data_IF_535567166772
#
_entry.id   IF_535567166772
#
_cell.length_a   1.000
_cell.length_b   1.000
_cell.length_c   1.000
_cell.angle_alpha   90.00
_cell.angle_beta   90.00
_cell.angle_gamma   90.00
#
_symmetry.space_group_name_H-M   'P 1'
#
loop_
_entity.id
_entity.type
_entity.pdbx_description
1 polymer ?
#
# COMPACT_ATOMS: atom_id res chain seq x y z
N UNK A 1 -2.48 25.45 13.12
CA UNK A 1 -2.16 24.15 12.10
C UNK A 1 -2.50 23.77 10.93
N UNK A 2 -3.82 23.76 10.47
CA UNK A 2 -5.01 23.71 9.69
C UNK A 2 -4.82 25.08 9.05
N UNK A 3 -5.17 26.13 10.37
CA UNK A 3 -5.71 27.13 9.43
C UNK A 3 -3.97 28.07 8.63
N UNK A 4 -3.12 27.73 8.84
CA UNK A 4 -1.99 28.07 9.10
C UNK A 4 -1.06 27.10 7.57
N UNK A 5 -1.65 25.92 7.26
CA UNK A 5 -1.97 24.98 5.73
C UNK A 5 -2.49 25.46 5.12
N UNK A 6 -3.87 25.77 5.53
CA UNK A 6 -4.86 26.57 4.66
C UNK A 6 -4.40 28.55 3.94
N UNK A 7 -3.72 29.32 5.01
CA UNK A 7 -3.27 30.72 4.68
C UNK A 7 -2.02 30.31 3.56
N UNK A 8 -0.87 29.34 4.14
CA UNK A 8 -0.32 29.15 2.98
C UNK A 8 -0.36 28.44 1.30
N UNK A 9 -1.83 27.39 1.62
CA UNK A 9 -1.85 27.17 0.09
C UNK A 9 -2.93 28.30 -0.31
N UNK A 10 -3.37 29.29 0.01
CA UNK A 10 -4.11 30.32 -0.18
C UNK A 10 -2.73 31.58 -0.95
N UNK A 11 -1.77 31.49 -0.86
CA UNK A 11 -0.81 32.01 -1.03
C UNK A 11 -0.22 31.72 -1.83
N UNK A 12 0.07 30.61 -2.06
CA UNK A 12 1.01 30.26 -2.82
C UNK A 12 0.85 29.10 -3.93
N UNK A 13 -0.82 29.03 -3.79
CA UNK A 13 -2.01 28.10 -4.69
C UNK A 13 -1.63 26.68 -5.09
N UNK A 14 -0.42 26.21 -4.73
CA UNK A 14 -0.12 25.21 -4.95
C UNK A 14 1.01 24.78 -4.39
N UNK A 15 1.24 23.09 -2.97
CA UNK A 15 2.69 22.95 -2.76
C UNK A 15 2.58 21.34 -2.23
N UNK A 16 4.12 20.91 -2.14
CA UNK A 16 4.02 19.56 -1.60
C UNK A 16 4.18 20.15 -0.23
N UNK A 17 4.12 18.95 0.94
CA UNK A 17 4.03 18.80 2.06
C UNK A 17 5.41 18.86 3.00
N UNK A 18 6.11 18.66 2.14
CA UNK A 18 7.91 19.15 2.13
C UNK A 18 8.26 20.53 2.45
N UNK A 19 7.67 21.50 1.44
CA UNK A 19 7.63 22.82 1.14
C UNK A 19 6.44 23.75 2.58
N UNK A 20 5.00 23.09 2.30
CA UNK A 20 4.68 23.44 3.68
C UNK A 20 5.08 23.28 5.12
N UNK A 21 5.73 22.05 5.12
CA UNK A 21 6.35 21.87 6.28
C UNK A 21 7.60 22.93 6.38
N UNK A 22 8.25 22.89 5.60
CA UNK A 22 9.17 23.70 5.71
C UNK A 22 8.78 25.42 6.04
N UNK A 23 7.97 25.75 5.33
CA UNK A 23 7.22 27.59 5.23
C UNK A 23 6.50 27.75 6.59
N UNK A 24 5.80 27.00 7.55
CA UNK A 24 5.12 27.04 8.73
C UNK A 24 6.08 26.49 9.70
N UNK A 25 7.08 26.21 9.71
CA UNK A 25 8.11 25.80 10.60
C UNK A 25 8.02 24.57 11.39
N UNK A 26 6.65 23.30 11.08
CA UNK A 26 6.26 22.85 11.68
C UNK A 26 7.30 21.33 11.33
N UNK A 27 6.74 20.29 11.96
CA UNK A 27 7.47 18.94 11.47
C UNK A 27 6.23 18.20 10.60
N UNK A 28 7.38 17.76 9.41
CA UNK A 28 6.50 17.27 8.06
C UNK A 28 5.55 15.90 8.47
N UNK A 29 5.85 14.92 9.94
CA UNK A 29 5.40 14.26 9.78
C UNK A 29 3.56 14.74 10.40
N UNK A 30 3.52 15.70 11.12
CA UNK A 30 2.66 16.62 11.64
C UNK A 30 1.82 16.72 10.49
N UNK A 31 2.32 17.54 9.43
CA UNK A 31 2.04 18.39 8.57
C UNK A 31 1.38 17.75 7.51
N UNK A 32 2.01 15.97 7.55
CA UNK A 32 1.30 15.23 6.55
C UNK A 32 0.30 14.74 6.54
N UNK A 33 -0.14 14.40 8.50
CA UNK A 33 -1.15 13.78 8.97
C UNK A 33 -2.13 14.63 9.02
N UNK A 34 -2.04 16.20 9.31
CA UNK A 34 -3.25 17.00 8.77
C UNK A 34 -3.74 17.49 7.84
N UNK A 35 -2.91 17.41 6.61
CA UNK A 35 -3.09 17.28 5.41
C UNK A 35 -4.09 16.57 4.97
N UNK A 36 -3.78 14.68 4.86
CA UNK A 36 -4.72 14.08 4.93
C UNK A 36 -6.22 13.60 5.71
N UNK A 37 -6.30 14.28 6.84
CA UNK A 37 -7.40 14.91 7.57
C UNK A 37 -8.06 15.66 6.58
N UNK A 38 -7.33 17.03 5.95
CA UNK A 38 -8.14 17.68 5.33
C UNK A 38 -8.54 17.69 4.07
N UNK A 39 -7.82 16.48 3.12
CA UNK A 39 -8.19 15.88 2.20
C UNK A 39 -9.30 15.15 2.50
N UNK A 40 -9.05 14.45 3.42
CA UNK A 40 -10.88 13.42 3.94
C UNK A 40 -11.51 14.46 4.34
N UNK A 41 -11.49 15.72 4.60
CA UNK A 41 -12.66 16.54 4.67
C UNK A 41 -12.93 17.22 3.71
N UNK A 42 -12.41 17.26 2.66
CA UNK A 42 -12.59 17.66 1.31
C UNK A 42 -12.36 19.80 1.30
N UNK A 43 -11.52 19.81 1.98
CA UNK A 43 -10.55 21.06 2.00
C UNK A 43 -9.65 20.96 1.44
N UNK A 44 -8.88 19.88 0.79
CA UNK A 44 -7.64 20.05 0.19
C UNK A 44 -7.59 19.00 -0.83
N UNK A 45 -7.41 19.29 -2.26
CA UNK A 45 -7.17 18.33 -3.24
C UNK A 45 -5.78 18.12 -3.17
N UNK A 46 -5.59 16.66 -4.24
CA UNK A 46 -4.16 16.35 -4.21
C UNK A 46 -3.74 15.80 -5.62
N UNK A 47 -2.84 16.00 -6.17
CA UNK A 47 -2.44 15.01 -7.45
C UNK A 47 -0.75 14.55 -7.14
N UNK A 48 -0.60 13.56 -8.16
CA UNK A 48 0.76 13.20 -7.86
C UNK A 48 1.18 13.37 -8.98
N UNK A 49 2.74 13.58 -8.50
CA UNK A 49 3.50 14.70 -9.51
C UNK A 49 3.70 13.62 -10.54
N UNK A 50 4.18 14.11 -11.61
CA UNK A 50 4.34 13.49 -12.94
C UNK A 50 6.02 13.25 -12.91
N UNK A 51 6.44 12.08 -12.59
CA UNK A 51 8.12 11.66 -12.47
C UNK A 51 8.73 11.31 -11.31
N UNK A 52 7.42 11.26 -9.99
CA UNK A 52 7.77 11.02 -8.81
C UNK A 52 6.86 10.50 -7.49
N UNK A 53 7.17 10.23 -6.73
CA UNK A 53 6.30 9.71 -5.04
C UNK A 53 5.79 10.64 -4.63
N UNK A 54 5.74 11.89 -5.16
CA UNK A 54 5.23 13.18 -4.19
C UNK A 54 4.08 13.62 -4.78
N UNK A 55 2.88 14.13 -3.42
CA UNK A 55 2.23 14.72 -3.94
C UNK A 55 2.16 16.37 -3.72
N UNK A 56 1.29 16.90 -4.65
CA UNK A 56 1.18 18.24 -4.62
C UNK A 56 -0.19 18.33 -4.22
N UNK A 57 -0.53 19.71 -3.22
CA UNK A 57 -1.88 19.83 -2.53
C UNK A 57 -1.96 21.17 -3.08
N UNK A 58 -3.49 21.43 -2.80
CA UNK A 58 -3.87 22.85 -3.04
C UNK A 58 -5.63 22.92 -2.67
N UNK A 59 -5.53 24.18 -1.86
CA UNK A 59 -7.17 24.39 -1.25
C UNK A 59 -8.38 24.04 -2.28
N UNK A 60 -9.53 23.31 -2.18
CA UNK A 60 -10.30 22.92 -3.46
C UNK A 60 -11.22 24.14 -3.90
N UNK A 61 -11.17 25.54 -3.12
CA UNK A 61 -11.69 26.61 -3.75
C UNK A 61 -10.73 27.69 -4.43
N UNK A 62 -9.26 27.35 -4.40
CA UNK A 62 -8.16 27.66 -5.16
C UNK A 62 -8.74 26.95 -6.91
N UNK A 63 -8.80 28.10 -7.49
CA UNK A 63 -9.52 27.83 -9.05
C UNK A 63 -7.52 26.75 -9.34
N UNK A 64 -8.00 25.23 -9.89
CA UNK A 64 -6.72 24.65 -10.43
C UNK A 64 -6.18 25.00 -11.32
N UNK A 65 -5.05 25.22 -11.10
CA UNK A 65 -4.24 25.85 -12.20
C UNK A 65 -4.38 25.29 -13.87
N UNK A 66 -5.14 25.34 -14.67
CA UNK A 66 -4.76 25.43 -15.77
C UNK A 66 -3.56 25.13 -16.36
N UNK A 67 -2.97 24.26 -16.87
CA UNK A 67 -1.92 23.45 -17.64
C UNK A 67 -1.09 25.08 -18.28
N UNK A 68 -0.37 25.75 -17.53
CA UNK A 68 0.44 26.30 -18.88
C UNK A 68 0.86 26.03 -19.79
N UNK A 69 -0.17 25.86 -20.83
CA UNK A 69 0.41 25.68 -22.66
C UNK A 69 0.23 27.52 -22.37
N UNK A 70 2.13 27.32 -22.84
CA UNK A 70 1.72 28.88 -23.55
C UNK A 70 1.42 28.86 -24.92
N UNK A 71 0.31 29.77 -24.66
CA UNK A 71 0.29 31.44 -25.78
C UNK A 71 -1.18 31.59 -25.48
N UNK A 72 -1.00 32.98 -25.71
CA UNK A 72 -2.00 33.94 -26.13
C UNK A 72 -3.04 34.76 -24.67
N UNK A 73 -2.77 35.71 -24.64
CA UNK A 73 -3.28 37.03 -24.32
C UNK A 73 -4.83 37.12 -24.58
N UNK A 74 -5.33 36.97 -23.20
CA UNK A 74 -6.39 38.55 -23.13
C UNK A 74 -6.99 39.08 -24.31
N UNK A 75 -8.46 39.46 -24.21
CA UNK A 75 -9.27 39.88 -25.06
C UNK A 75 -10.51 40.72 -24.13
N UNK A 76 -10.82 41.87 -23.87
CA UNK A 76 -11.58 42.06 -23.83
C UNK A 76 -12.95 42.31 -24.78
N UNK A 77 -14.28 42.63 -24.20
CA UNK A 77 -15.49 41.98 -24.66
C UNK A 77 -15.55 42.61 -26.18
N UNK A 78 -16.40 41.73 -26.95
CA UNK A 78 -17.09 42.44 -27.86
C UNK A 78 -18.53 41.48 -28.19
N UNK A 79 -20.06 42.33 -28.26
CA UNK A 79 -20.91 42.02 -28.41
C UNK A 79 -21.65 42.29 -30.06
N UNK A 80 -22.39 41.75 -31.00
CA UNK A 80 -23.43 40.65 -30.42
C UNK A 80 -23.49 39.57 -31.69
N UNK A 81 -23.64 38.51 -31.38
CA UNK A 81 -24.34 37.50 -32.38
C UNK A 81 -24.79 38.03 -33.72
N UNK A 82 -24.31 36.82 -34.59
CA UNK A 82 -24.63 36.69 -35.99
C UNK A 82 -24.52 34.93 -36.08
N UNK A 83 -25.61 34.64 -36.53
CA UNK A 83 -26.28 32.58 -36.54
C UNK A 83 -25.22 31.98 -37.20
N UNK A 84 -24.16 30.73 -37.10
CA UNK A 84 -23.96 30.52 -37.80
C UNK A 84 -23.87 28.52 -36.68
N UNK A 85 -24.69 27.98 -37.30
CA UNK A 85 -24.45 26.44 -36.57
C UNK A 85 -22.88 26.09 -36.74
N UNK A 86 -22.08 25.93 -35.46
CA UNK A 86 -20.75 25.11 -35.54
C UNK A 86 -20.87 23.69 -36.45
N UNK A 87 -20.41 24.63 -37.63
CA UNK A 87 -20.13 22.99 -38.16
C UNK A 87 -18.52 22.96 -37.41
N UNK A 88 -18.36 21.44 -36.38
CA UNK A 88 -17.18 21.62 -35.66
C UNK A 88 -16.26 21.39 -36.58
N UNK A 89 -15.17 21.87 -36.12
CA UNK A 89 -13.73 22.13 -36.64
C UNK A 89 -13.25 20.70 -36.85
N UNK A 90 -12.94 20.78 -37.76
CA UNK A 90 -11.67 19.54 -38.12
C UNK A 90 -11.05 18.69 -36.96
N UNK A 91 -10.71 19.83 -36.26
CA UNK A 91 -9.51 19.46 -35.21
C UNK A 91 -10.30 18.85 -34.24
N UNK A 92 -11.37 19.21 -33.65
CA UNK A 92 -12.26 18.31 -32.85
C UNK A 92 -12.43 16.98 -33.28
N UNK A 93 -12.94 16.80 -34.40
CA UNK A 93 -12.95 14.95 -35.00
C UNK A 93 -11.78 14.28 -34.74
N UNK A 94 -10.47 15.16 -34.55
CA UNK A 94 -9.29 14.48 -34.61
C UNK A 94 -9.45 14.01 -33.38
N UNK A 95 -9.50 15.24 -32.49
CA UNK A 95 -9.67 14.98 -31.15
C UNK A 95 -10.34 14.14 -30.57
N UNK A 96 -11.41 13.62 -30.84
CA UNK A 96 -12.13 13.03 -30.79
C UNK A 96 -12.04 11.54 -31.42
N UNK A 97 -10.92 11.14 -32.22
CA UNK A 97 -10.76 10.04 -32.74
C UNK A 97 -9.35 9.62 -32.04
N UNK A 98 -8.40 10.29 -31.91
CA UNK A 98 -7.20 10.23 -30.76
C UNK A 98 -7.81 10.02 -29.63
N UNK A 99 -9.02 10.33 -28.58
CA UNK A 99 -9.28 10.38 -27.76
C UNK A 99 -9.82 8.74 -27.38
N UNK A 100 -10.75 8.38 -28.64
CA UNK A 100 -11.36 7.36 -28.55
C UNK A 100 -10.17 5.70 -28.44
N UNK A 101 -9.00 6.14 -29.88
CA UNK A 101 -8.01 5.23 -29.38
C UNK A 101 -7.01 5.41 -28.85
N UNK A 102 -7.23 6.13 -27.58
CA UNK A 102 -6.68 6.02 -26.75
C UNK A 102 -7.39 5.17 -25.54
N UNK A 103 -8.75 5.78 -25.22
CA UNK A 103 -9.51 4.62 -24.53
C UNK A 103 -9.34 3.62 -24.88
N UNK A 104 -9.47 3.11 -26.02
CA UNK A 104 -8.87 1.02 -26.60
C UNK A 104 -7.67 0.96 -25.97
N UNK A 105 -6.89 1.83 -26.30
CA UNK A 105 -5.24 1.18 -25.94
C UNK A 105 -5.14 1.00 -24.07
N UNK A 106 -5.65 2.25 -23.20
CA UNK A 106 -5.81 2.28 -22.00
C UNK A 106 -7.16 0.85 -21.29
N UNK A 107 -7.66 0.62 -21.87
CA UNK A 107 -8.90 -0.51 -22.22
C UNK A 107 -8.05 -1.47 -21.97
N UNK A 108 -7.72 -2.31 -23.00
CA UNK A 108 -6.76 -3.20 -23.23
C UNK A 108 -5.90 -3.83 -22.42
N UNK A 109 -5.23 -2.39 -22.21
CA UNK A 109 -3.54 -2.23 -20.91
C UNK A 109 -4.49 -2.90 -20.09
N UNK A 110 -5.67 -1.99 -19.51
CA UNK A 110 -6.19 -2.18 -18.15
C UNK A 110 -6.50 -3.70 -17.97
N UNK A 111 -6.87 -4.15 -19.06
CA UNK A 111 -7.87 -5.97 -19.10
C UNK A 111 -6.32 -7.03 -18.94
N UNK A 112 -5.08 -6.49 -19.63
CA UNK A 112 -4.16 -7.43 -19.25
C UNK A 112 -3.16 -6.87 -18.07
N UNK A 113 -3.19 -6.04 -17.12
CA UNK A 113 -3.12 -5.74 -15.72
C UNK A 113 -3.73 -6.57 -14.99
N UNK A 114 -5.04 -6.12 -14.94
CA UNK A 114 -6.00 -6.97 -14.28
C UNK A 114 -5.90 -8.43 -14.40
N UNK A 115 -5.35 -9.20 -15.62
CA UNK A 115 -5.05 -10.75 -15.85
C UNK A 115 -4.07 -11.14 -15.14
N UNK A 116 -3.08 -10.10 -15.31
CA UNK A 116 -1.17 -10.05 -14.48
C UNK A 116 -1.47 -10.21 -13.20
N UNK A 117 -2.71 -9.23 -12.28
CA UNK A 117 -2.50 -9.19 -11.08
C UNK A 117 -3.46 -10.42 -10.96
N UNK A 118 -4.24 -11.14 -11.11
CA UNK A 118 -5.59 -12.16 -10.63
C UNK A 118 -4.03 -13.50 -11.09
N UNK A 119 -3.46 -13.92 -11.78
CA UNK A 119 -2.24 -14.52 -12.19
C UNK A 119 -1.54 -14.46 -10.98
N UNK A 120 -1.05 -13.00 -10.60
CA UNK A 120 0.15 -13.14 -9.55
C UNK A 120 -1.06 -13.41 -8.04
N UNK A 121 -2.33 -13.20 -7.69
CA UNK A 121 -2.82 -13.61 -6.83
C UNK A 121 -3.09 -14.98 -6.52
N UNK A 122 -3.24 -15.57 -7.80
CA UNK A 122 -3.49 -17.21 -7.59
C UNK A 122 -1.82 -17.67 -7.30
N UNK A 123 -0.98 -17.42 -8.04
CA UNK A 123 0.42 -17.85 -7.68
C UNK A 123 0.90 -17.53 -6.17
N UNK A 124 0.70 -16.92 -5.75
CA UNK A 124 0.67 -16.11 -4.41
C UNK A 124 -0.41 -17.13 -3.33
N UNK A 125 -1.56 -17.23 -3.76
CA UNK A 125 -2.51 -18.13 -2.78
C UNK A 125 -1.56 -19.69 -3.37
N UNK A 126 -1.19 -19.94 -3.86
CA UNK A 126 -0.41 -21.88 -4.65
C UNK A 126 1.04 -21.91 -3.49
N UNK A 127 1.99 -20.88 -3.84
CA UNK A 127 2.80 -20.49 -2.71
C UNK A 127 2.82 -20.36 -1.30
N UNK A 128 1.75 -19.50 -0.90
CA UNK A 128 1.34 -20.09 0.77
C UNK A 128 0.94 -21.08 1.29
N UNK A 129 0.23 -21.77 -0.07
CA UNK A 129 -0.54 -23.51 0.07
C UNK A 129 0.85 -24.04 0.34
N UNK A 130 1.80 -24.21 -0.63
CA UNK A 130 2.96 -24.90 -0.93
C UNK A 130 3.94 -24.80 0.60
N UNK A 131 3.91 -23.68 1.09
CA UNK A 131 5.17 -23.37 2.20
C UNK A 131 4.04 -23.95 3.45
N UNK A 132 3.20 -23.54 3.60
CA UNK A 132 2.09 -24.67 4.64
C UNK A 132 2.40 -26.01 4.31
N UNK A 133 2.67 -26.51 3.45
CA UNK A 133 2.76 -28.50 2.80
C UNK A 133 4.33 -28.56 3.18
N UNK A 134 5.02 -27.49 2.98
CA UNK A 134 6.42 -27.94 3.36
C UNK A 134 7.12 -27.59 5.00
N UNK A 135 6.01 -26.79 5.32
CA UNK A 135 6.23 -25.70 6.98
C UNK A 135 5.97 -26.64 8.25
N UNK A 136 4.68 -26.86 7.90
CA UNK A 136 3.52 -27.53 8.71
C UNK A 136 3.29 -28.85 8.47
N UNK A 137 3.69 -29.47 6.74
CA UNK A 137 3.10 -30.76 6.91
C UNK A 137 1.51 -30.80 6.47
N UNK A 138 0.84 -31.90 5.83
CA UNK A 138 -0.16 -32.16 5.13
C UNK A 138 -0.88 -32.15 7.12
N UNK A 139 -2.40 -31.65 6.86
CA UNK A 139 -3.19 -31.67 8.16
C UNK A 139 -2.53 -33.25 8.94
N UNK A 140 -1.86 -33.50 9.80
CA UNK A 140 -2.43 -34.67 10.64
C UNK A 140 -1.19 -35.13 10.28
N UNK A 141 -0.16 -35.04 9.62
CA UNK A 141 1.24 -35.26 9.37
C UNK A 141 2.17 -34.52 9.56
N UNK A 142 2.97 -34.75 10.99
CA UNK A 142 4.15 -33.86 10.61
C UNK A 142 4.72 -32.58 11.65
N UNK A 143 3.37 -32.24 12.16
CA UNK A 143 4.24 -31.13 13.68
C UNK A 143 4.47 -32.24 14.58
N UNK A 144 5.95 -31.84 15.18
CA UNK A 144 6.88 -32.14 16.14
C UNK A 144 5.75 -32.32 17.66
N UNK A 145 5.64 -33.70 17.66
CA UNK A 145 4.90 -34.32 18.91
C UNK A 145 4.88 -33.62 20.04
N UNK A 146 6.56 -33.11 20.20
CA UNK A 146 7.48 -32.86 21.79
C UNK A 146 8.13 -31.63 21.04
N UNK A 147 8.28 -31.13 22.34
CA UNK A 147 9.48 -30.00 22.23
C UNK A 147 10.02 -29.99 23.81
N UNK A 148 11.18 -30.13 23.94
CA UNK A 148 12.33 -29.92 24.93
C UNK A 148 12.84 -28.99 24.97
N UNK A 149 12.25 -27.40 26.14
CA UNK A 149 12.87 -26.89 26.68
C UNK A 149 13.24 -26.66 27.97
N UNK A 150 14.93 -25.80 27.99
CA UNK A 150 15.92 -25.86 28.85
C UNK A 150 16.02 -24.43 29.29
N UNK A 151 16.73 -24.48 30.27
CA UNK A 151 16.95 -22.39 30.50
C UNK A 151 18.01 -21.52 29.88
N UNK A 152 18.73 -23.07 29.57
CA UNK A 152 19.87 -22.62 28.95
C UNK A 152 20.06 -22.72 27.59
N UNK A 153 19.67 -24.05 26.94
CA UNK A 153 19.65 -24.89 25.92
C UNK A 153 18.35 -24.45 24.76
N UNK A 154 18.52 -24.29 23.47
CA UNK A 154 18.28 -23.63 22.86
C UNK A 154 16.89 -24.91 22.74
N UNK A 155 15.46 -24.02 22.27
CA UNK A 155 14.18 -25.39 22.39
C UNK A 155 14.70 -26.57 21.17
N UNK A 156 14.32 -27.40 21.17
CA UNK A 156 14.17 -28.24 20.18
C UNK A 156 12.97 -29.25 19.94
N UNK A 157 12.52 -29.25 18.71
CA UNK A 157 11.28 -30.54 18.21
C UNK A 157 11.84 -31.94 17.78
N UNK A 158 10.87 -32.32 18.35
CA UNK A 158 10.89 -34.10 18.17
C UNK A 158 9.69 -34.56 18.01
N UNK A 159 10.12 -35.37 16.83
CA UNK A 159 8.79 -36.56 16.20
C UNK A 159 8.41 -37.85 17.07
N UNK A 160 9.14 -37.56 18.25
CA UNK A 160 8.92 -38.77 18.99
C UNK A 160 9.20 -38.54 20.86
N UNK A 161 8.16 -38.90 21.39
CA UNK A 161 8.65 -39.04 23.26
C UNK A 161 10.09 -39.42 23.40
N UNK A 162 10.45 -40.84 23.09
CA UNK A 162 11.51 -41.22 23.24
C UNK A 162 12.91 -40.01 23.12
N UNK A 163 12.67 -39.82 21.82
CA UNK A 163 13.82 -38.88 21.20
C UNK A 163 13.71 -37.72 22.34
N UNK A 164 12.66 -36.95 22.74
CA UNK A 164 12.45 -35.65 23.66
C UNK A 164 13.03 -36.05 25.47
N UNK A 165 12.59 -37.35 25.84
CA UNK A 165 12.90 -37.87 26.94
C UNK A 165 14.53 -38.17 26.53
N UNK A 166 15.38 -38.80 25.76
CA UNK A 166 16.58 -39.04 25.23
C UNK A 166 17.33 -37.63 25.70
N UNK A 167 16.95 -36.91 24.95
CA UNK A 167 17.85 -35.59 25.10
C UNK A 167 17.65 -34.94 26.61
N UNK A 168 16.40 -35.17 27.07
CA UNK A 168 16.31 -33.81 28.24
C UNK A 168 17.40 -35.04 28.99
N UNK A 169 17.19 -36.12 29.22
CA UNK A 169 18.79 -36.67 30.39
C UNK A 169 19.70 -36.60 29.96
N UNK A 170 20.46 -36.37 28.89
CA UNK A 170 21.60 -35.90 28.19
C UNK A 170 22.13 -34.70 28.62
N UNK A 171 21.13 -33.64 28.66
CA UNK A 171 20.97 -32.38 28.78
C UNK A 171 21.30 -31.73 30.50
N UNK A 172 20.24 -32.79 31.07
CA UNK A 172 20.71 -32.64 32.48
C UNK A 172 22.12 -34.08 33.19
N UNK A 173 22.21 -34.69 32.61
CA UNK A 173 23.03 -35.11 32.96
C UNK A 173 24.90 -34.89 32.58
N UNK A 174 25.00 -33.78 31.48
CA UNK A 174 25.64 -32.98 31.39
C UNK A 174 25.59 -32.23 32.07
N UNK A 175 25.12 -31.25 33.00
CA UNK A 175 25.03 -30.85 33.94
C UNK A 175 24.80 -29.20 33.37
N UNK A 176 24.25 -29.34 32.08
CA UNK A 176 23.80 -28.00 31.11
C UNK A 176 22.75 -27.36 31.37
N UNK A 177 21.70 -28.15 32.10
CA UNK A 177 20.47 -27.90 32.69
C UNK A 177 20.04 -28.28 34.03
N UNK A 178 19.75 -27.86 34.77
CA UNK A 178 19.27 -28.67 36.10
C UNK A 178 17.89 -28.80 36.06
N UNK A 179 17.45 -28.50 34.88
CA UNK A 179 15.78 -29.74 34.43
C UNK A 179 15.42 -29.32 32.80
N UNK A 180 14.75 -30.20 32.30
CA UNK A 180 14.56 -29.86 31.24
C UNK A 180 13.05 -29.78 30.70
N UNK A 181 11.93 -28.94 30.50
CA UNK A 181 10.41 -29.61 30.07
C UNK A 181 10.56 -30.29 29.02
N UNK A 182 9.56 -31.52 28.81
CA UNK A 182 9.23 -32.26 27.80
C UNK A 182 7.56 -31.64 27.47
N UNK A 183 7.32 -31.07 26.38
CA UNK A 183 5.94 -29.96 26.51
C UNK A 183 5.40 -30.64 24.69
N UNK A 184 3.78 -31.23 25.01
CA UNK A 184 3.49 -31.44 24.03
C UNK A 184 2.67 -30.24 23.46
N UNK A 185 2.51 -30.03 21.97
CA UNK A 185 2.07 -28.25 21.73
C UNK A 185 0.76 -29.28 21.65
N UNK A 186 -0.20 -28.28 21.74
CA UNK A 186 -1.92 -28.80 22.44
C UNK A 186 -2.52 -28.17 20.52
N UNK A 187 -1.82 -26.76 20.19
CA UNK A 187 -2.42 -26.53 19.13
C UNK A 187 -0.75 -25.63 18.43
N UNK A 188 -1.77 -24.83 17.01
CA UNK A 188 -0.41 -23.90 17.07
C UNK A 188 -1.03 -22.38 16.37
N UNK A 189 -0.73 -21.06 16.25
CA UNK A 189 -0.92 -20.13 15.82
C UNK A 189 -0.12 -19.98 14.44
N UNK A 190 -1.62 -19.63 13.14
CA UNK A 190 -1.05 -19.62 12.13
C UNK A 190 -0.91 -18.32 11.67
N UNK A 191 -0.15 -18.03 10.32
CA UNK A 191 -0.44 -16.37 9.89
C UNK A 191 -1.59 -15.87 9.99
N UNK A 192 -2.50 -14.72 10.23
CA UNK A 192 -3.52 -14.30 10.10
C UNK A 192 -4.13 -14.70 11.55
N UNK A 193 -3.29 -14.62 12.33
CA UNK A 193 -3.44 -14.92 14.06
C UNK A 193 -4.80 -16.36 14.42
N UNK A 194 -4.80 -17.12 13.36
CA UNK A 194 -5.76 -17.86 13.87
C UNK A 194 -5.26 -18.93 14.43
N UNK A 195 -6.11 -19.50 15.16
CA UNK A 195 -5.75 -20.91 16.29
C UNK A 195 -6.10 -22.09 15.60
N UNK A 196 -5.10 -23.25 15.39
CA UNK A 196 -5.27 -24.08 14.33
C UNK A 196 -4.99 -25.10 15.58
N UNK A 197 -6.15 -26.00 16.03
CA UNK A 197 -6.14 -27.10 17.19
C UNK A 197 -4.67 -27.97 16.60
N UNK A 198 -4.32 -28.93 17.08
CA UNK A 198 -3.83 -29.87 16.62
C UNK A 198 -4.75 -31.56 15.76
#
# INVERSE_FOLDING_TARGET
>A
MTDDIERFLASVKEATAKVIASEIGLPHLDVVKAINRMHADGAVEREKRAGGNEYVYWLVRGTPPTRTAANEASLAPAAPIADALPTAPPAAEIIVRELRAEVERLTAENHSLRHAADTWRANAATLEARIDELTLGPIGTHAPLFVTVGRNSKPQRHDSLDKAQRRGRALVRSEKESEVLVLEPVGRIVRGTEWMPR
#
